data_IF_461675448717
#
_entry.id   IF_461675448717
#
_cell.length_a   1.000
_cell.length_b   1.000
_cell.length_c   1.000
_cell.angle_alpha   90.00
_cell.angle_beta   90.00
_cell.angle_gamma   90.00
#
_symmetry.space_group_name_H-M   'P 1'
#
loop_
_entity.id
_entity.type
_entity.pdbx_description
1 polymer ?
#
# COMPACT_ATOMS: atom_id res chain seq x y z
N UNK A 1 -15.85 -26.96 25.45
CA UNK A 1 -16.03 -27.61 24.04
C UNK A 1 -14.82 -27.52 23.99
N UNK A 2 -13.82 -28.53 23.43
CA UNK A 2 -12.56 -28.46 23.07
C UNK A 2 -12.33 -27.66 21.53
N UNK A 3 -11.44 -26.91 21.46
CA UNK A 3 -10.71 -26.46 20.42
C UNK A 3 -11.70 -25.85 19.16
N UNK A 4 -12.17 -25.22 19.75
CA UNK A 4 -13.09 -24.32 18.24
C UNK A 4 -12.27 -23.14 17.33
N UNK A 5 -12.30 -23.42 16.00
CA UNK A 5 -11.06 -22.61 15.58
C UNK A 5 -11.35 -20.86 15.90
N UNK A 6 -10.02 -20.36 15.83
CA UNK A 6 -10.58 -18.77 16.35
C UNK A 6 -10.66 -18.02 14.91
N UNK A 7 -11.97 -17.40 14.87
CA UNK A 7 -12.31 -16.85 13.82
C UNK A 7 -11.71 -15.47 13.67
N UNK A 8 -11.22 -15.19 12.05
CA UNK A 8 -10.99 -13.69 11.82
C UNK A 8 -11.66 -13.11 10.84
N UNK A 9 -11.71 -11.88 11.88
CA UNK A 9 -12.53 -10.69 11.20
C UNK A 9 -11.84 -9.56 10.59
N UNK A 10 -12.01 -9.26 9.85
CA UNK A 10 -11.52 -8.07 8.70
C UNK A 10 -13.29 -6.86 8.77
N UNK A 11 -12.88 -5.69 8.87
CA UNK A 11 -13.81 -4.73 8.42
C UNK A 11 -13.18 -4.35 7.02
N UNK A 12 -14.55 -4.58 5.77
CA UNK A 12 -14.18 -4.16 4.62
C UNK A 12 -14.53 -2.96 4.03
N UNK A 13 -13.40 -2.18 3.51
CA UNK A 13 -13.66 -0.53 3.45
C UNK A 13 -12.90 -0.02 2.12
N UNK A 14 -13.50 0.50 1.37
CA UNK A 14 -12.42 1.30 0.17
C UNK A 14 -12.63 3.29 0.23
N UNK A 15 -11.64 3.46 0.27
CA UNK A 15 -11.29 5.57 -0.04
C UNK A 15 -12.45 5.61 -1.04
N UNK A 16 -13.85 5.55 -0.79
CA UNK A 16 -15.00 6.25 -1.64
C UNK A 16 -15.90 5.99 -0.97
N UNK A 17 -17.22 6.98 -1.49
CA UNK A 17 -18.37 7.33 -0.62
C UNK A 17 -19.31 6.25 -1.06
N UNK A 18 -19.03 5.38 -1.98
CA UNK A 18 -19.86 4.05 -2.06
C UNK A 18 -19.31 2.97 -2.51
N UNK A 19 -19.33 1.66 -1.82
CA UNK A 19 -18.67 0.55 -1.79
C UNK A 19 -19.36 -0.34 -2.05
N UNK A 20 -20.04 -0.89 -1.32
CA UNK A 20 -21.14 -2.61 -1.35
C UNK A 20 -22.43 -1.70 -1.60
N UNK A 21 -22.91 -1.13 -0.77
CA UNK A 21 -24.28 -0.59 -0.63
C UNK A 21 -24.13 0.53 -1.02
N UNK A 22 -24.73 0.55 -2.09
CA UNK A 22 -25.42 1.84 -2.69
C UNK A 22 -26.11 2.89 -2.37
N UNK A 23 -25.75 4.38 -2.08
CA UNK A 23 -26.93 5.22 -1.78
C UNK A 23 -26.98 5.39 0.20
N UNK A 24 -26.30 4.82 0.32
CA UNK A 24 -25.84 4.66 2.02
C UNK A 24 -25.33 5.85 2.46
N UNK A 25 -24.49 6.66 1.56
CA UNK A 25 -24.37 7.56 1.69
C UNK A 25 -25.30 9.34 2.57
N UNK A 26 -26.25 8.43 2.11
CA UNK A 26 -27.38 9.78 1.75
C UNK A 26 -28.10 9.63 3.75
N UNK A 27 -28.03 8.49 4.25
CA UNK A 27 -28.59 7.85 5.74
C UNK A 27 -27.93 9.12 6.98
N UNK A 28 -28.77 9.59 7.55
CA UNK A 28 -28.80 10.75 8.11
C UNK A 28 -27.01 10.36 9.31
N UNK A 29 -27.17 9.18 9.45
CA UNK A 29 -25.53 8.61 10.71
C UNK A 29 -24.58 7.88 9.59
N UNK A 30 -24.60 8.42 8.40
CA UNK A 30 -23.67 7.45 7.42
C UNK A 30 -21.88 8.28 7.54
N UNK A 31 -21.35 8.02 8.07
CA UNK A 31 -19.95 8.34 7.57
C UNK A 31 -19.09 8.34 6.23
N UNK A 32 -19.88 7.65 5.34
CA UNK A 32 -19.13 7.63 3.99
C UNK A 32 -18.87 8.80 3.13
N UNK A 33 -19.16 9.90 3.80
CA UNK A 33 -19.02 10.89 2.67
C UNK A 33 -17.74 11.51 3.05
N UNK A 34 -16.91 10.97 5.02
CA UNK A 34 -15.68 11.31 5.30
C UNK A 34 -15.11 10.59 4.67
N UNK A 35 -14.68 9.86 3.56
CA UNK A 35 -13.84 8.77 2.88
C UNK A 35 -12.48 9.53 3.00
N UNK A 36 -12.85 11.04 2.69
CA UNK A 36 -11.36 11.87 2.10
C UNK A 36 -11.04 12.58 3.63
N UNK A 37 -11.35 11.93 4.44
CA UNK A 37 -10.69 12.41 6.29
C UNK A 37 -9.56 11.56 6.90
N UNK A 38 -8.22 11.89 6.59
CA UNK A 38 -7.12 11.67 6.79
C UNK A 38 -7.60 10.40 8.70
N UNK A 39 -8.49 11.58 9.21
CA UNK A 39 -8.85 11.04 11.17
C UNK A 39 -9.32 9.63 10.57
N UNK A 40 -10.32 9.50 10.19
CA UNK A 40 -10.99 8.34 9.47
C UNK A 40 -10.43 7.04 9.74
N UNK A 41 -9.01 7.31 8.86
CA UNK A 41 -8.27 6.10 8.46
C UNK A 41 -6.92 6.13 9.82
N UNK A 42 -6.63 7.06 10.45
CA UNK A 42 -5.61 6.74 11.11
C UNK A 42 -6.09 6.62 12.26
N UNK A 43 -7.06 6.04 12.83
CA UNK A 43 -7.71 5.22 13.68
C UNK A 43 -7.63 4.23 13.22
N UNK A 44 -8.06 3.52 12.45
CA UNK A 44 -8.00 2.08 11.72
C UNK A 44 -6.86 1.21 11.56
N UNK A 45 -5.82 2.17 11.12
CA UNK A 45 -4.38 2.11 11.40
C UNK A 45 -3.33 1.92 12.18
N UNK A 46 -4.27 1.98 13.33
CA UNK A 46 -3.59 1.53 14.98
C UNK A 46 -4.58 -0.57 14.60
N UNK A 47 -5.03 -0.84 14.23
CA UNK A 47 -5.13 -1.92 13.74
C UNK A 47 -3.93 -2.62 12.46
N UNK A 48 -3.87 -3.93 12.27
CA UNK A 48 -3.32 -4.78 11.04
C UNK A 48 -4.30 -3.92 9.66
N UNK A 49 -4.03 -3.40 8.55
CA UNK A 49 -4.26 -2.96 7.51
C UNK A 49 -3.56 -4.03 6.14
N UNK A 50 -4.88 -3.82 5.36
CA UNK A 50 -4.59 -4.79 3.90
C UNK A 50 -4.58 -3.40 3.12
N UNK A 51 -3.89 -3.07 1.97
CA UNK A 51 -3.89 -1.97 1.14
C UNK A 51 -4.33 -3.02 0.11
N UNK A 52 -4.90 -2.29 -1.38
CA UNK A 52 -5.12 -2.96 -2.52
C UNK A 52 -4.49 -1.76 -3.59
N UNK A 53 -3.26 -3.08 -3.87
CA UNK A 53 -2.61 -1.97 -5.58
C UNK A 53 -2.86 -2.92 -6.63
N UNK A 54 -2.87 -2.49 -7.73
CA UNK A 54 -3.05 -2.98 -8.81
C UNK A 54 -1.53 -3.07 -9.18
N UNK A 55 -0.85 -4.33 -9.76
CA UNK A 55 0.51 -4.51 -10.25
C UNK A 55 0.50 -4.00 -11.44
N UNK A 56 -0.69 -3.33 -12.25
CA UNK A 56 0.18 -2.48 -13.54
C UNK A 56 0.37 -0.90 -13.31
N UNK A 57 -0.10 -0.63 -11.80
CA UNK A 57 0.29 0.90 -11.70
C UNK A 57 1.75 1.28 -11.17
N UNK A 58 2.30 0.44 -10.50
CA UNK A 58 3.40 0.63 -10.20
C UNK A 58 4.92 -0.49 -10.14
N UNK A 59 6.10 -0.02 -10.97
CA UNK A 59 7.16 -1.06 -11.16
C UNK A 59 7.35 -1.71 -9.54
N UNK A 60 7.53 -3.14 -9.50
CA UNK A 60 7.60 -3.90 -8.67
C UNK A 60 9.09 -3.50 -7.28
N UNK A 61 9.86 -2.83 -8.16
CA UNK A 61 11.18 -2.56 -7.28
C UNK A 61 10.48 -0.99 -5.84
N UNK A 62 9.85 -0.27 -6.73
CA UNK A 62 9.38 1.16 -6.05
C UNK A 62 8.19 0.22 -5.05
N UNK A 63 7.31 0.16 -5.54
CA UNK A 63 6.33 -0.92 -4.78
C UNK A 63 6.60 -1.55 -3.47
N UNK A 64 8.18 -2.82 -4.02
CA UNK A 64 8.52 -3.08 -2.77
C UNK A 64 9.06 -2.02 -1.39
N UNK A 65 9.72 -0.80 -2.14
CA UNK A 65 10.30 -0.18 -1.14
C UNK A 65 8.97 0.76 -0.16
N UNK A 66 8.23 0.59 -0.93
CA UNK A 66 6.91 1.33 -0.19
C UNK A 66 6.10 0.38 1.12
N UNK A 67 6.10 -0.78 0.39
CA UNK A 67 5.58 -1.80 1.46
C UNK A 67 6.76 -2.45 2.61
N UNK A 68 7.42 -2.45 2.16
CA UNK A 68 8.62 -2.26 3.18
C UNK A 68 8.83 -1.03 4.18
N UNK A 69 8.59 0.20 3.55
CA UNK A 69 8.48 1.48 4.88
C UNK A 69 7.11 1.61 5.58
N UNK A 70 5.79 0.96 5.09
CA UNK A 70 4.63 0.85 5.66
C UNK A 70 4.72 0.01 6.69
N UNK A 71 5.63 -1.40 6.04
CA UNK A 71 5.96 -2.08 7.22
C UNK A 71 6.60 -2.28 8.56
N UNK A 72 7.82 -0.97 8.39
CA UNK A 72 8.40 -0.47 9.03
C UNK A 72 8.05 0.74 9.99
N UNK A 73 6.93 1.35 9.26
CA UNK A 73 6.30 2.62 10.31
C UNK A 73 4.98 1.99 10.81
N UNK A 74 4.54 0.71 10.40
CA UNK A 74 3.18 -0.46 11.37
C UNK A 74 3.92 -0.75 12.11
N UNK A 75 5.10 -1.44 12.25
CA UNK A 75 5.64 -2.34 13.38
C UNK A 75 5.30 -4.10 12.94
N UNK A 76 4.77 -4.43 11.64
CA UNK A 76 4.47 -5.63 10.97
C UNK A 76 2.98 -5.98 10.86
N UNK A 77 2.69 -4.76 10.78
CA UNK A 77 1.17 -4.87 10.35
C UNK A 77 0.28 -4.36 9.50
N UNK A 78 0.95 -4.29 8.02
CA UNK A 78 0.57 -4.38 6.74
C UNK A 78 0.81 -5.37 5.99
N UNK A 79 -0.47 -5.74 5.23
CA UNK A 79 -0.75 -6.16 4.04
C UNK A 79 -0.88 -6.10 2.69
N UNK A 80 -0.82 -6.38 1.23
CA UNK A 80 -1.27 -6.54 0.16
C UNK A 80 -2.06 -7.09 -0.29
N UNK A 81 -2.82 -6.37 -0.49
CA UNK A 81 -3.58 -7.18 -1.43
C UNK A 81 -3.79 -7.02 -2.87
N UNK A 82 -3.22 -8.36 -3.74
CA UNK A 82 -2.79 -8.27 -4.92
C UNK A 82 -4.02 -8.06 -5.95
N UNK A 83 -3.54 -7.45 -6.91
CA UNK A 83 -5.06 -7.65 -7.93
C UNK A 83 -4.03 -7.00 -9.17
N UNK A 84 -4.57 -7.41 -10.07
CA UNK A 84 -4.89 -7.56 -11.80
C UNK A 84 -5.53 -6.56 -12.38
N UNK A 85 -6.81 -5.92 -12.11
CA UNK A 85 -7.40 -4.83 -12.51
C UNK A 85 -8.61 -6.04 -13.26
N UNK A 86 -9.32 -5.29 -13.26
CA UNK A 86 -10.55 -5.55 -14.89
C UNK A 86 -10.94 -4.84 -15.91
N UNK A 87 -10.57 -3.11 -15.06
CA UNK A 87 -11.48 -1.70 -15.67
C UNK A 87 -10.70 -1.86 -16.77
N UNK A 88 -11.39 -1.24 -18.19
CA UNK A 88 -10.93 -1.25 -18.83
C UNK A 88 -10.10 0.89 -18.84
N UNK A 89 -10.46 1.39 -17.84
CA UNK A 89 -10.71 2.66 -17.52
C UNK A 89 -8.75 2.74 -16.86
N UNK A 90 -8.13 1.68 -16.31
CA UNK A 90 -6.95 1.50 -16.11
C UNK A 90 -6.25 1.76 -17.57
N UNK A 91 -6.18 0.92 -18.21
CA UNK A 91 -5.50 1.20 -19.69
C UNK A 91 -5.06 2.79 -19.87
N UNK A 92 -6.36 3.16 -20.25
CA UNK A 92 -6.27 4.90 -20.86
C UNK A 92 -5.58 5.70 -19.70
N UNK A 93 -5.55 5.42 -18.77
CA UNK A 93 -4.78 6.12 -17.62
C UNK A 93 -3.37 6.03 -17.25
N UNK A 94 -3.00 4.75 -17.69
CA UNK A 94 -1.66 4.08 -17.08
C UNK A 94 -0.86 4.19 -18.77
N UNK A 95 -2.05 4.59 -19.61
CA UNK A 95 -0.70 4.42 -21.38
C UNK A 95 -0.60 3.29 -21.75
N UNK A 96 -1.06 1.96 -21.46
CA UNK A 96 -0.74 0.47 -22.14
C UNK A 96 -1.53 0.46 -23.56
N UNK A 97 -2.64 1.11 -23.76
CA UNK A 97 -2.88 1.29 -25.67
C UNK A 97 -3.71 -0.07 -25.36
N UNK A 98 -4.01 -0.56 -24.28
CA UNK A 98 -5.05 -1.80 -23.80
C UNK A 98 -4.36 -2.08 -22.65
N UNK A 99 -5.87 -3.07 -22.18
CA UNK A 99 -5.28 -3.64 -21.06
C UNK A 99 -4.79 -5.46 -21.33
N UNK A 100 -3.13 -5.22 -20.65
CA UNK A 100 -2.88 -6.50 -21.24
C UNK A 100 -3.47 -7.42 -20.93
N UNK A 101 -2.97 -8.74 -21.48
CA UNK A 101 -3.57 -10.17 -21.60
C UNK A 101 -3.64 -10.38 -19.95
N UNK A 102 -4.83 -11.35 -19.82
CA UNK A 102 -4.75 -11.90 -18.53
C UNK A 102 -3.72 -12.38 -17.98
N UNK A 103 -3.21 -13.46 -18.81
CA UNK A 103 -2.11 -14.23 -18.34
C UNK A 103 -0.72 -13.57 -17.87
N UNK A 104 -0.75 -12.23 -19.17
CA UNK A 104 0.58 -11.32 -18.67
C UNK A 104 0.25 -10.56 -17.79
N UNK A 105 -0.58 -10.38 -16.69
CA UNK A 105 -0.81 -9.82 -15.91
C UNK A 105 -0.49 -10.65 -14.27
N UNK A 106 -1.24 -11.79 -14.75
CA UNK A 106 -0.86 -12.62 -13.37
C UNK A 106 0.92 -13.01 -13.77
N UNK A 107 1.23 -13.07 -15.10
CA UNK A 107 3.12 -13.14 -14.53
C UNK A 107 3.77 -12.28 -14.40
N UNK A 108 3.13 -10.91 -14.09
CA UNK A 108 3.67 -9.77 -13.39
C UNK A 108 3.19 -9.96 -11.83
N UNK A 109 2.15 -10.29 -11.67
CA UNK A 109 1.87 -10.82 -10.21
C UNK A 109 3.09 -11.23 -9.85
N UNK A 110 3.30 -12.65 -10.38
CA UNK A 110 4.33 -13.83 -10.07
C UNK A 110 5.75 -12.89 -9.93
N UNK A 111 6.10 -12.13 -10.90
CA UNK A 111 7.05 -11.47 -10.71
C UNK A 111 7.56 -10.35 -9.76
N UNK A 112 6.34 -9.99 -9.29
CA UNK A 112 5.99 -8.59 -8.05
C UNK A 112 6.70 -9.43 -6.83
N UNK A 113 5.90 -10.96 -6.41
CA UNK A 113 5.64 -11.17 -5.19
C UNK A 113 7.42 -11.96 -5.87
N UNK A 114 8.29 -12.82 -6.22
CA UNK A 114 9.25 -13.37 -6.64
C UNK A 114 10.38 -12.11 -5.94
N UNK A 115 10.47 -10.57 -6.82
CA UNK A 115 11.11 -9.68 -6.16
C UNK A 115 11.34 -9.97 -5.20
N UNK A 116 9.79 -9.53 -4.17
CA UNK A 116 9.85 -9.29 -3.04
C UNK A 116 10.38 -10.30 -2.16
N UNK A 117 10.44 -11.97 -2.57
CA UNK A 117 10.82 -12.73 -1.80
C UNK A 117 12.25 -12.55 -2.14
N UNK A 118 12.83 -12.40 -3.07
CA UNK A 118 14.40 -12.21 -3.51
C UNK A 118 14.94 -10.99 -2.67
N UNK A 119 14.21 -9.76 -2.47
CA UNK A 119 14.80 -8.78 -1.98
C UNK A 119 14.77 -9.37 -0.48
N UNK A 120 14.03 -9.87 0.42
CA UNK A 120 13.75 -10.99 1.25
C UNK A 120 15.10 -11.12 1.90
N UNK A 121 15.25 -12.19 1.19
CA UNK A 121 16.41 -13.33 1.23
C UNK A 121 17.90 -12.90 0.78
N UNK A 122 17.97 -11.65 0.31
CA UNK A 122 19.37 -11.28 0.26
C UNK A 122 19.11 -10.30 1.52
N UNK A 123 18.38 -10.29 2.44
CA UNK A 123 18.41 -9.08 3.49
C UNK A 123 18.05 -7.53 3.11
N UNK A 124 17.59 -7.26 1.61
CA UNK A 124 17.82 -5.74 1.11
C UNK A 124 16.20 -5.36 1.60
N UNK A 125 15.19 -6.47 2.02
CA UNK A 125 14.05 -5.74 3.05
C UNK A 125 13.92 -6.77 4.17
N UNK A 126 13.46 -6.29 5.00
CA UNK A 126 13.46 -6.85 6.80
C UNK A 126 12.66 -8.11 6.39
N UNK A 127 12.88 -9.20 7.03
CA UNK A 127 12.36 -10.35 7.03
C UNK A 127 11.29 -10.38 8.81
N UNK A 128 11.67 -8.99 9.21
CA UNK A 128 11.07 -9.15 10.81
C UNK A 128 11.06 -7.69 11.20
N UNK A 129 10.13 -7.04 12.55
CA UNK A 129 10.14 -6.06 12.72
C UNK A 129 11.75 -5.58 13.12
N UNK A 130 12.48 -4.81 12.85
CA UNK A 130 13.83 -4.35 13.44
C UNK A 130 13.69 -2.49 14.10
N UNK A 131 13.79 -1.83 15.32
CA UNK A 131 13.73 -0.35 15.28
C UNK A 131 14.35 0.29 13.96
N UNK A 132 13.99 1.47 13.88
CA UNK A 132 14.35 2.10 12.92
C UNK A 132 14.11 2.62 11.64
N UNK A 133 14.05 3.26 10.58
CA UNK A 133 13.68 3.68 9.19
C UNK A 133 14.44 2.96 8.39
N UNK A 134 13.54 2.33 7.31
CA UNK A 134 14.51 1.97 5.82
C UNK A 134 15.39 2.91 4.95
N UNK A 135 15.68 3.93 5.14
CA UNK A 135 16.46 4.56 4.91
C UNK A 135 17.71 4.16 6.20
N UNK A 136 18.01 4.28 7.91
CA UNK A 136 18.68 3.70 7.88
C UNK A 136 19.73 2.43 8.17
N UNK A 137 18.30 1.23 7.65
CA UNK A 137 18.67 0.09 7.37
C UNK A 137 19.58 -0.34 5.81
N UNK A 138 19.27 0.70 5.09
CA UNK A 138 19.62 0.52 3.56
C UNK A 138 21.05 1.39 3.69
N UNK A 139 21.11 1.89 4.48
CA UNK A 139 22.15 3.27 4.78
C UNK A 139 22.86 3.61 6.04
N UNK A 140 24.01 2.51 6.44
CA UNK A 140 24.19 2.55 7.82
C UNK A 140 24.60 3.94 8.06
N UNK A 141 24.42 4.58 9.42
CA UNK A 141 25.10 6.31 9.31
C UNK A 141 24.45 7.11 8.85
N UNK A 142 23.16 6.88 7.94
CA UNK A 142 22.63 7.68 6.76
C UNK A 142 21.61 8.54 7.39
N UNK A 143 21.08 8.17 9.03
CA UNK A 143 19.94 8.74 9.40
C UNK A 143 18.30 8.54 8.81
N UNK A 144 17.99 9.19 9.15
CA UNK A 144 16.15 8.28 8.83
C UNK A 144 15.79 9.69 8.03
N UNK A 145 16.58 10.81 7.56
CA UNK A 145 16.28 11.91 6.57
C UNK A 145 17.52 11.73 5.58
N UNK A 146 17.35 12.46 4.54
CA UNK A 146 18.05 12.72 3.15
C UNK A 146 19.28 14.00 3.45
N UNK A 147 20.28 13.62 3.37
CA UNK A 147 21.83 14.55 3.72
C UNK A 147 21.18 15.76 3.19
N UNK A 148 21.77 16.72 3.73
CA UNK A 148 21.62 18.77 3.39
C UNK A 148 21.23 18.81 2.50
N UNK A 149 22.66 18.20 1.55
CA UNK A 149 22.94 18.31 0.20
C UNK A 149 22.10 17.47 -0.74
N UNK A 150 20.93 17.21 -0.17
CA UNK A 150 20.23 15.88 -1.36
C UNK A 150 19.37 16.84 -2.28
N UNK A 151 18.76 17.45 -3.35
CA UNK A 151 17.95 18.04 -4.12
C UNK A 151 17.00 17.81 -3.79
N UNK A 152 16.09 16.68 -3.54
CA UNK A 152 14.61 16.83 -2.52
C UNK A 152 14.44 16.51 -1.12
N UNK A 153 15.60 17.48 -0.36
CA UNK A 153 15.42 17.81 0.92
C UNK A 153 14.90 19.19 0.67
N UNK A 154 14.68 19.81 -0.54
CA UNK A 154 14.99 21.39 -0.29
C UNK A 154 12.91 21.12 -0.95
N UNK A 155 11.60 21.75 0.53
CA UNK A 155 10.72 22.33 0.24
C UNK A 155 10.48 22.58 -1.20
N UNK A 156 9.54 22.11 -2.01
CA UNK A 156 9.45 23.23 -3.34
C UNK A 156 8.67 24.46 -2.86
N UNK A 157 8.72 25.00 -3.76
CA UNK A 157 7.87 26.37 -3.66
C UNK A 157 6.34 26.16 -3.10
N UNK A 158 6.40 27.30 -2.56
CA UNK A 158 4.74 26.91 -1.69
C UNK A 158 4.34 26.94 -3.12
N UNK A 159 2.70 25.66 -3.23
CA UNK A 159 1.54 25.67 -4.06
C UNK A 159 0.96 27.02 -3.44
N UNK A 160 1.22 28.16 -4.71
CA UNK A 160 0.04 29.15 -4.32
C UNK A 160 -1.30 29.03 -3.56
N UNK A 161 -1.82 30.33 -2.51
CA UNK A 161 -2.62 30.33 -2.24
C UNK A 161 -4.09 30.52 -2.55
#
# INVERSE_FOLDING_TARGET
>A
MPDRPRMLFNAFTMFTPSHHTQGMWAEPDSKQLAYNDPETWIELADLGFAFTQNILQEHPYPFARKLSTLDHLTGGRVAWNIVTTFLEGTDRNLGYGGLPDHDDRYARARMSVYLHHVLRTRGLIQSGYSPGTLREKFFPGGGPRLAASHPARRPGPPVGE
#
